data_IF_572933603676
#
_entry.id   IF_572933603676
#
_cell.length_a   1.000
_cell.length_b   1.000
_cell.length_c   1.000
_cell.angle_alpha   90.00
_cell.angle_beta   90.00
_cell.angle_gamma   90.00
#
_symmetry.space_group_name_H-M   'P 1'
#
loop_
_entity.id
_entity.type
_entity.pdbx_description
1 polymer ?
#
# COMPACT_ATOMS: atom_id res chain seq x y z
N UNK A 1 -22.63 5.06 2.03
CA UNK A 1 -21.76 4.91 3.17
C UNK A 1 -20.49 5.34 3.13
N UNK A 2 -20.23 6.50 4.30
CA UNK A 2 -18.92 6.95 3.91
C UNK A 2 -17.72 6.12 3.64
N UNK A 3 -17.88 5.01 4.15
CA UNK A 3 -16.88 3.55 4.14
C UNK A 3 -16.90 3.30 2.59
N UNK A 4 -17.35 3.77 1.78
CA UNK A 4 -17.05 3.42 0.29
C UNK A 4 -16.21 4.88 -0.66
N UNK A 5 -15.99 5.92 0.02
CA UNK A 5 -15.83 6.74 -0.44
C UNK A 5 -14.28 6.67 -0.50
N UNK A 6 -13.25 6.48 -1.57
CA UNK A 6 -11.87 6.54 -1.67
C UNK A 6 -11.04 7.77 -2.16
N UNK A 7 -10.42 8.31 -1.38
CA UNK A 7 -10.00 9.66 -2.08
C UNK A 7 -8.32 9.20 -2.30
N UNK A 8 -7.42 9.70 -3.04
CA UNK A 8 -6.45 9.41 -3.54
C UNK A 8 -5.97 11.22 -3.54
N UNK A 9 -4.53 11.04 -2.94
CA UNK A 9 -3.55 12.44 -3.59
C UNK A 9 -2.02 10.93 -3.85
N UNK A 10 -1.99 10.93 -5.20
CA UNK A 10 -1.38 10.42 -5.98
C UNK A 10 0.14 11.11 -6.18
N UNK A 11 0.10 12.48 -5.37
CA UNK A 11 1.85 13.23 -5.20
C UNK A 11 1.70 13.72 -4.01
N UNK A 12 1.10 13.14 -2.87
CA UNK A 12 1.13 13.62 -1.80
C UNK A 12 1.97 14.65 -0.95
N UNK A 13 3.41 14.53 -1.41
CA UNK A 13 4.93 15.42 -0.85
C UNK A 13 4.20 15.03 0.35
N UNK A 14 4.51 16.29 1.25
CA UNK A 14 4.28 15.71 2.78
C UNK A 14 3.39 15.37 3.75
N UNK A 15 2.24 15.16 2.51
CA UNK A 15 0.63 14.94 2.88
C UNK A 15 -0.09 15.83 3.91
N UNK A 16 -0.04 17.40 3.28
CA UNK A 16 -0.87 18.51 3.25
C UNK A 16 -2.30 18.23 2.94
N UNK A 17 -2.44 17.51 1.94
CA UNK A 17 -4.01 16.92 1.69
C UNK A 17 -4.46 16.31 2.09
N UNK A 18 -3.41 15.33 2.48
CA UNK A 18 -4.25 14.04 3.32
C UNK A 18 -4.80 14.28 4.27
N UNK A 19 -3.98 15.07 4.92
CA UNK A 19 -4.37 15.84 6.23
C UNK A 19 -5.75 16.58 6.16
N UNK A 20 -5.89 17.36 5.21
CA UNK A 20 -7.39 18.39 5.05
C UNK A 20 -8.44 17.32 4.40
N UNK A 21 -7.95 16.32 3.89
CA UNK A 21 -8.73 15.10 3.44
C UNK A 21 -9.56 14.42 4.40
N UNK A 22 -8.80 14.03 5.59
CA UNK A 22 -8.97 13.78 6.60
C UNK A 22 -10.38 14.53 7.84
N UNK A 23 -9.75 15.67 7.58
CA UNK A 23 -10.84 16.17 8.02
C UNK A 23 -12.13 16.56 7.53
N UNK A 24 -12.36 16.76 6.25
CA UNK A 24 -13.43 16.89 5.52
C UNK A 24 -13.97 15.44 5.87
N UNK A 25 -13.80 14.36 5.85
CA UNK A 25 -14.04 13.18 6.03
C UNK A 25 -14.90 12.48 7.20
N UNK A 26 -13.92 12.99 8.23
CA UNK A 26 -14.29 13.28 9.74
C UNK A 26 -15.64 13.99 9.93
N UNK A 27 -15.85 15.15 9.21
CA UNK A 27 -17.34 15.71 9.39
C UNK A 27 -18.13 15.13 8.13
N UNK A 28 -17.97 14.28 7.59
CA UNK A 28 -19.24 13.08 6.57
C UNK A 28 -19.11 12.24 7.59
N UNK A 29 -18.37 11.50 8.54
CA UNK A 29 -18.76 10.26 9.49
C UNK A 29 -19.98 10.99 10.65
N UNK A 30 -18.70 11.87 10.85
CA UNK A 30 -19.58 12.90 12.09
C UNK A 30 -21.12 12.73 12.00
N UNK A 31 -21.85 13.62 10.89
CA UNK A 31 -22.89 13.98 9.93
C UNK A 31 -23.79 12.97 9.58
N UNK A 32 -23.25 11.27 9.76
CA UNK A 32 -23.70 10.13 9.21
C UNK A 32 -23.79 9.85 11.40
N UNK A 33 -23.31 10.09 12.03
CA UNK A 33 -23.40 10.02 13.23
C UNK A 33 -22.71 8.59 14.08
N UNK A 34 -21.23 8.61 13.09
CA UNK A 34 -20.26 7.67 14.10
C UNK A 34 -19.69 8.42 14.82
N UNK A 35 -19.15 7.72 16.04
CA UNK A 35 -18.07 8.39 16.84
C UNK A 35 -16.89 8.82 16.52
N UNK A 36 -16.64 9.81 16.73
CA UNK A 36 -15.07 10.58 16.59
C UNK A 36 -13.77 9.52 16.55
N UNK A 37 -13.82 8.54 17.31
CA UNK A 37 -13.35 6.93 17.17
C UNK A 37 -12.62 5.91 15.97
N UNK A 38 -14.48 6.01 15.85
CA UNK A 38 -14.80 5.13 15.10
C UNK A 38 -14.67 5.78 13.52
N UNK A 39 -14.95 6.64 13.45
CA UNK A 39 -14.73 7.39 12.25
C UNK A 39 -13.22 8.10 11.89
N UNK A 40 -12.19 8.30 13.15
CA UNK A 40 -11.12 7.96 12.70
C UNK A 40 -10.24 6.79 12.46
N UNK A 41 -10.60 5.53 12.41
CA UNK A 41 -10.16 4.23 12.34
C UNK A 41 -10.70 3.93 11.16
N UNK A 42 -11.63 4.46 10.73
CA UNK A 42 -12.53 3.76 9.22
C UNK A 42 -11.89 5.02 8.37
N UNK A 43 -11.67 6.23 8.79
CA UNK A 43 -10.68 6.46 7.34
C UNK A 43 -9.54 6.43 7.00
N UNK A 44 -8.67 5.91 8.52
CA UNK A 44 -7.35 5.36 7.68
C UNK A 44 -7.90 3.78 7.17
N UNK A 45 -8.62 3.19 7.35
CA UNK A 45 -8.92 1.65 6.58
C UNK A 45 -9.48 1.76 5.51
N UNK A 46 -10.40 2.42 5.08
CA UNK A 46 -11.17 2.29 3.94
C UNK A 46 -10.74 3.81 3.14
N UNK A 47 -10.78 4.72 3.57
CA UNK A 47 -11.06 5.95 2.36
C UNK A 47 -10.07 6.77 1.91
N UNK A 48 -8.67 7.24 3.04
CA UNK A 48 -7.18 7.94 2.34
C UNK A 48 -5.92 7.02 2.11
N UNK A 49 -6.17 7.84 0.59
CA UNK A 49 -4.97 6.87 0.13
C UNK A 49 -3.67 8.03 -0.50
N UNK A 50 -2.76 7.76 -0.63
CA UNK A 50 -1.82 8.65 -0.66
C UNK A 50 -0.24 8.03 -0.99
N UNK A 51 0.23 8.50 -2.50
CA UNK A 51 1.66 7.96 -3.24
C UNK A 51 2.10 9.38 -3.41
N UNK A 52 3.83 8.97 -3.26
CA UNK A 52 4.47 9.80 -3.82
C UNK A 52 6.13 8.93 -4.36
N UNK A 53 7.22 9.22 -5.44
CA UNK A 53 7.94 9.05 -5.28
C UNK A 53 9.13 8.76 -4.08
N UNK A 54 9.19 10.21 -3.59
CA UNK A 54 10.30 9.87 -2.60
C UNK A 54 9.89 9.59 -0.73
N UNK A 55 10.79 8.90 -0.89
CA UNK A 55 10.52 7.58 0.33
C UNK A 55 10.56 8.68 1.67
N UNK A 56 10.95 9.71 2.01
CA UNK A 56 11.03 10.77 3.22
C UNK A 56 9.80 11.56 2.83
N UNK A 57 9.54 12.19 1.99
CA UNK A 57 8.07 12.70 1.95
C UNK A 57 6.64 11.56 2.16
N UNK A 58 6.85 10.60 1.75
CA UNK A 58 6.01 9.48 2.33
C UNK A 58 5.71 9.60 3.88
N UNK A 59 7.17 9.41 4.28
CA UNK A 59 7.31 8.80 5.84
C UNK A 59 7.00 9.57 6.58
N UNK A 60 6.60 11.78 6.11
CA UNK A 60 6.15 12.44 6.28
C UNK A 60 5.11 12.84 6.50
N UNK A 61 4.25 12.76 5.44
CA UNK A 61 3.09 12.16 4.97
C UNK A 61 2.17 11.31 5.82
N UNK A 62 2.44 9.84 6.43
CA UNK A 62 2.31 8.81 7.34
C UNK A 62 2.48 9.72 8.42
N UNK A 63 3.39 10.19 8.70
CA UNK A 63 3.44 10.88 10.21
C UNK A 63 2.49 11.80 10.42
N UNK A 64 1.99 12.28 9.68
CA UNK A 64 1.05 13.94 9.23
C UNK A 64 -0.36 13.28 9.59
N UNK A 65 -0.53 11.93 8.85
CA UNK A 65 -1.44 11.53 8.80
C UNK A 65 -2.15 11.20 10.10
N UNK A 66 -1.03 10.00 10.57
CA UNK A 66 -1.45 9.48 11.90
C UNK A 66 -1.50 10.31 12.94
N UNK A 67 -0.46 11.36 13.19
CA UNK A 67 -1.08 12.54 14.27
C UNK A 67 -2.26 12.88 14.18
N UNK A 68 -2.48 13.52 12.98
CA UNK A 68 -4.15 13.57 12.62
C UNK A 68 -5.01 12.93 13.37
N UNK A 69 -5.05 11.73 12.91
CA UNK A 69 -5.73 10.74 13.01
C UNK A 69 -5.75 10.43 15.18
N UNK A 70 -4.46 10.67 15.57
CA UNK A 70 -4.66 10.52 17.38
C UNK A 70 -5.46 12.19 17.74
N UNK A 71 -5.54 13.35 16.85
CA UNK A 71 -6.30 14.01 18.00
C UNK A 71 -8.12 13.89 17.91
N UNK A 72 -8.50 12.46 17.77
CA UNK A 72 -9.60 11.70 17.31
C UNK A 72 -9.80 10.40 18.01
N UNK A 73 -8.36 9.58 18.31
CA UNK A 73 -8.56 8.49 18.77
C UNK A 73 -7.34 8.45 19.12
N UNK A 74 -6.83 8.67 20.86
CA UNK A 74 -5.40 8.93 21.32
C UNK A 74 -4.68 7.03 21.27
N UNK A 75 -5.54 6.53 20.80
CA UNK A 75 -4.82 4.37 20.95
C UNK A 75 -4.66 4.30 19.52
N UNK A 76 -4.77 5.25 18.56
CA UNK A 76 -4.66 4.91 17.14
C UNK A 76 -3.04 4.18 16.90
N UNK A 77 -2.01 5.12 17.26
CA UNK A 77 -0.51 4.26 17.04
C UNK A 77 -0.35 3.33 18.00
N UNK A 78 -1.39 2.05 18.58
CA UNK A 78 -1.32 1.31 19.10
C UNK A 78 -2.51 0.17 18.69
N UNK A 79 -3.36 0.49 18.09
CA UNK A 79 -4.43 -0.64 17.18
C UNK A 79 -4.30 -0.97 16.01
N UNK A 80 -2.95 -1.26 15.44
CA UNK A 80 -2.23 -1.66 14.47
C UNK A 80 -2.54 -1.50 13.09
N UNK A 81 -3.67 0.03 13.30
CA UNK A 81 -3.84 0.66 11.75
C UNK A 81 -2.77 0.79 10.91
N UNK A 82 -2.96 0.32 9.77
CA UNK A 82 -1.83 1.07 8.74
C UNK A 82 -2.70 1.79 7.62
N UNK A 83 -2.04 3.22 7.73
CA UNK A 83 -2.75 3.98 7.00
C UNK A 83 -2.26 3.94 5.26
N UNK A 84 -2.83 4.03 4.19
CA UNK A 84 -2.63 3.57 3.05
C UNK A 84 -1.64 4.32 2.25
N UNK A 85 -0.53 5.31 3.03
CA UNK A 85 0.58 6.10 2.51
C UNK A 85 1.46 5.28 1.93
N UNK A 86 1.71 5.28 0.79
CA UNK A 86 2.89 4.38 0.58
C UNK A 86 4.13 5.41 -0.50
N UNK A 87 5.26 4.94 -0.63
CA UNK A 87 6.46 5.33 -1.31
C UNK A 87 6.55 4.56 -2.73
N UNK A 88 6.17 4.49 -3.71
CA UNK A 88 6.49 4.26 -4.53
C UNK A 88 7.77 3.73 -4.88
N UNK A 89 7.84 2.16 -4.83
CA UNK A 89 8.95 1.81 -5.11
C UNK A 89 9.01 0.48 -6.25
N UNK A 90 10.61 0.75 -6.71
CA UNK A 90 10.76 -0.06 -7.94
C UNK A 90 11.31 -1.73 -7.61
N UNK A 91 10.93 -2.29 -8.56
CA UNK A 91 10.83 -3.63 -8.00
C UNK A 91 12.43 -3.97 -9.40
N UNK A 92 12.98 -3.06 -9.20
CA UNK A 92 14.89 -3.54 -9.66
C UNK A 92 15.49 -4.14 -8.99
N UNK A 93 16.30 -5.25 -9.29
CA UNK A 93 17.16 -5.92 -8.47
C UNK A 93 16.38 -6.70 -7.17
N UNK A 94 15.18 -7.43 -7.75
CA UNK A 94 14.16 -8.58 -7.07
C UNK A 94 14.69 -9.45 -7.99
N UNK A 95 15.13 -10.39 -7.31
CA UNK A 95 15.20 -11.84 -8.03
C UNK A 95 14.27 -12.72 -7.76
N UNK A 96 13.70 -12.78 -9.14
CA UNK A 96 12.57 -13.57 -9.53
C UNK A 96 12.26 -14.59 -9.17
N UNK A 97 13.88 -15.46 -9.21
CA UNK A 97 14.02 -17.35 -8.95
C UNK A 97 13.46 -16.90 -7.51
N UNK A 98 13.84 -15.92 -6.63
CA UNK A 98 13.40 -16.25 -5.47
C UNK A 98 11.71 -16.49 -5.39
N UNK A 99 10.94 -16.45 -6.01
CA UNK A 99 9.54 -16.38 -5.73
C UNK A 99 9.12 -18.13 -6.05
N UNK A 100 9.95 -19.14 -6.17
CA UNK A 100 10.00 -20.17 -5.79
C UNK A 100 9.82 -20.60 -4.30
N UNK A 101 10.38 -19.57 -3.27
CA UNK A 101 10.06 -19.87 -2.14
C UNK A 101 9.23 -19.37 -1.09
N UNK A 102 8.59 -19.05 -2.27
CA UNK A 102 6.70 -18.17 -1.31
C UNK A 102 5.48 -19.07 -2.20
N UNK A 103 4.69 -19.16 -1.29
CA UNK A 103 3.63 -19.48 -1.71
C UNK A 103 3.17 -21.31 -1.05
N UNK A 104 4.13 -22.21 -0.10
CA UNK A 104 3.96 -23.00 0.16
C UNK A 104 2.74 -24.15 1.01
N UNK A 105 1.84 -23.15 0.83
CA UNK A 105 0.71 -23.79 1.75
C UNK A 105 -0.16 -23.33 1.09
N UNK A 106 -0.37 -22.67 -0.54
CA UNK A 106 -0.80 -22.73 -1.92
C UNK A 106 -1.02 -23.84 -2.64
N UNK A 107 -2.47 -24.30 -3.28
CA UNK A 107 -2.23 -25.73 -4.01
C UNK A 107 -1.60 -24.84 -4.96
N UNK A 108 -1.03 -26.00 -6.31
CA UNK A 108 -0.15 -26.16 -7.35
C UNK A 108 -1.06 -24.84 -8.10
N UNK A 109 -2.25 -24.66 -8.39
CA UNK A 109 -2.74 -23.97 -9.50
C UNK A 109 -2.84 -22.40 -8.64
N UNK A 110 -3.03 -22.16 -7.46
CA UNK A 110 -3.33 -21.02 -6.94
C UNK A 110 -1.84 -20.35 -6.79
N UNK A 111 -0.75 -21.44 -6.27
CA UNK A 111 1.03 -20.86 -6.50
C UNK A 111 0.90 -20.65 -7.82
N UNK A 112 0.73 -21.36 -8.87
CA UNK A 112 1.18 -20.90 -10.37
C UNK A 112 0.14 -19.74 -10.69
N UNK A 113 -0.79 -19.47 -10.34
CA UNK A 113 -1.21 -17.86 -10.48
C UNK A 113 -0.52 -16.74 -10.20
N UNK A 114 -0.73 -17.24 -8.48
CA UNK A 114 0.19 -16.01 -8.03
C UNK A 114 1.56 -15.75 -8.32
N UNK A 115 2.10 -16.32 -8.74
CA UNK A 115 3.90 -16.50 -9.51
C UNK A 115 3.62 -15.69 -10.67
N UNK A 116 2.79 -15.94 -11.31
CA UNK A 116 2.64 -15.38 -13.14
C UNK A 116 2.09 -13.63 -12.37
N UNK A 117 1.08 -13.29 -12.15
CA UNK A 117 0.23 -12.24 -11.38
C UNK A 117 1.57 -11.23 -10.96
N UNK A 118 2.68 -11.89 -10.11
CA UNK A 118 3.52 -11.31 -8.68
C UNK A 118 4.50 -10.82 -9.81
N UNK A 119 4.84 -12.16 -10.90
CA UNK A 119 5.74 -11.70 -12.57
C UNK A 119 5.63 -10.25 -13.09
N UNK A 120 4.50 -10.34 -13.74
CA UNK A 120 3.52 -9.35 -13.91
C UNK A 120 3.87 -8.27 -13.37
N UNK A 121 3.57 -7.99 -11.91
CA UNK A 121 3.47 -6.64 -11.26
C UNK A 121 4.79 -6.09 -11.24
N UNK A 122 5.64 -7.29 -11.23
CA UNK A 122 7.03 -6.97 -10.69
C UNK A 122 7.54 -5.87 -12.24
N UNK A 123 7.22 -6.78 -13.40
CA UNK A 123 7.62 -6.34 -14.65
C UNK A 123 6.91 -5.05 -14.67
N UNK A 124 5.96 -4.50 -14.54
CA UNK A 124 5.32 -3.26 -14.24
C UNK A 124 5.91 -2.03 -13.64
N UNK A 125 6.36 -2.64 -12.04
CA UNK A 125 7.08 -1.88 -11.41
C UNK A 125 8.46 -1.38 -11.53
N UNK A 126 9.34 -1.93 -12.97
CA UNK A 126 10.84 -1.71 -13.26
C UNK A 126 10.84 -0.20 -13.34
N UNK A 127 11.82 0.80 -12.60
CA UNK A 127 11.81 1.99 -13.06
C UNK A 127 10.67 2.89 -12.80
N UNK A 128 9.57 1.97 -11.60
CA UNK A 128 8.40 2.65 -11.58
C UNK A 128 8.65 3.98 -10.72
N UNK A 129 9.55 4.86 -10.36
CA UNK A 129 10.15 5.91 -9.83
C UNK A 129 10.00 6.70 -10.84
N UNK A 130 10.51 6.80 -12.06
CA UNK A 130 10.34 7.79 -13.46
C UNK A 130 9.05 7.98 -13.77
N UNK A 131 8.24 7.05 -13.47
CA UNK A 131 6.75 6.80 -13.88
C UNK A 131 5.40 7.45 -12.74
N UNK A 132 5.71 7.21 -12.05
CA UNK A 132 5.72 8.06 -10.90
C UNK A 132 4.13 7.17 -10.44
N UNK A 133 2.74 8.29 -10.22
CA UNK A 133 1.56 7.62 -10.08
C UNK A 133 0.41 7.77 -11.86
N UNK A 134 1.40 7.67 -12.77
CA UNK A 134 0.59 7.38 -14.03
C UNK A 134 1.16 6.32 -14.76
N UNK A 135 1.63 5.08 -13.84
CA UNK A 135 1.95 3.62 -13.88
C UNK A 135 0.21 3.01 -14.06
N UNK A 136 0.64 2.32 -14.58
CA UNK A 136 -0.97 1.52 -14.85
C UNK A 136 -0.65 -0.04 -15.13
N UNK A 137 -1.47 -0.52 -13.72
CA UNK A 137 -0.66 -1.58 -12.95
C UNK A 137 -2.66 -1.90 -13.04
N UNK A 138 -2.29 -3.42 -13.73
CA UNK A 138 -3.66 -4.42 -14.38
C UNK A 138 -4.22 -4.99 -12.40
N UNK A 139 -5.73 -5.14 -12.68
CA UNK A 139 -5.86 -5.59 -11.53
C UNK A 139 -6.01 -7.64 -11.65
N UNK A 140 -5.34 -7.50 -10.11
CA UNK A 140 -4.84 -8.81 -9.68
C UNK A 140 -5.49 -9.57 -8.56
N UNK A 141 -5.63 -10.64 -8.55
CA UNK A 141 -5.99 -11.22 -6.78
C UNK A 141 -5.14 -10.96 -5.85
N UNK A 142 -5.59 -9.28 -5.29
CA UNK A 142 -4.95 -8.88 -4.17
C UNK A 142 -4.66 -9.77 -3.04
N UNK A 143 -5.48 -11.24 -2.46
CA UNK A 143 -5.56 -11.79 -1.44
C UNK A 143 -4.82 -12.69 -1.61
N UNK A 144 -4.99 -13.30 -2.71
CA UNK A 144 -3.96 -14.21 -3.54
C UNK A 144 -2.62 -14.11 -3.46
N UNK A 145 -2.21 -12.54 -3.82
CA UNK A 145 -0.97 -12.34 -3.68
C UNK A 145 -0.29 -11.87 -2.08
N UNK A 146 -1.15 -11.38 -1.72
CA UNK A 146 -0.38 -11.51 0.27
C UNK A 146 -0.41 -12.64 0.87
N UNK A 147 -1.28 -13.69 0.54
CA UNK A 147 -1.49 -15.17 0.92
C UNK A 147 -0.13 -15.89 1.11
N UNK A 148 0.17 -15.57 -1.11
CA UNK A 148 1.49 -15.93 -1.60
C UNK A 148 3.07 -15.49 -0.87
N UNK A 149 2.64 -14.20 -0.72
CA UNK A 149 4.18 -13.20 0.14
C UNK A 149 4.16 -14.04 1.51
N UNK A 150 3.03 -13.75 2.26
CA UNK A 150 3.14 -14.03 3.78
C UNK A 150 3.52 -15.60 3.95
N UNK A 151 3.77 -16.49 2.96
CA UNK A 151 3.88 -17.79 3.06
C UNK A 151 5.31 -17.98 2.65
N UNK A 152 6.36 -17.37 3.06
CA UNK A 152 7.59 -17.71 3.10
C UNK A 152 8.31 -19.60 3.09
N UNK A 153 8.87 -19.67 2.83
CA UNK A 153 9.54 -20.85 3.19
C UNK A 153 10.93 -20.79 3.78
N UNK A 154 11.58 -20.50 5.01
CA UNK A 154 12.15 -20.21 5.79
C UNK A 154 12.93 -21.32 6.27
N UNK A 155 12.74 -22.85 5.77
CA UNK A 155 12.62 -23.79 6.73
C UNK A 155 13.85 -24.68 5.94
N UNK A 156 14.28 -24.47 5.04
CA UNK A 156 15.25 -24.95 4.06
C UNK A 156 16.30 -24.64 4.30
N UNK A 157 17.73 -25.29 3.61
CA UNK A 157 19.10 -24.82 4.09
C UNK A 157 19.56 -23.62 3.43
N UNK A 158 20.10 -23.17 3.73
CA UNK A 158 20.85 -22.49 4.06
C UNK A 158 21.36 -21.97 2.32
N UNK A 159 20.91 -21.49 1.34
CA UNK A 159 21.78 -21.33 -0.33
C UNK A 159 21.58 -19.97 -0.05
N UNK A 160 22.58 -19.64 -1.94
CA UNK A 160 22.88 -18.31 -2.20
C UNK A 160 21.14 -18.17 -2.92
N UNK A 161 20.37 -18.72 -3.11
CA UNK A 161 19.14 -18.15 -3.45
C UNK A 161 18.45 -18.05 -2.45
N UNK A 162 18.48 -18.29 -0.85
CA UNK A 162 17.89 -17.80 -0.07
C UNK A 162 18.24 -17.03 1.22
N UNK A 163 19.51 -16.37 0.15
CA UNK A 163 20.35 -15.25 0.89
C UNK A 163 19.67 -14.06 0.54
N UNK A 164 19.03 -13.11 2.10
CA UNK A 164 18.33 -12.28 1.67
C UNK A 164 16.89 -12.43 1.30
N UNK A 165 16.20 -13.64 1.89
CA UNK A 165 14.95 -13.86 1.24
C UNK A 165 13.75 -12.46 2.45
N UNK A 166 13.96 -12.11 3.70
CA UNK A 166 13.17 -11.55 4.35
C UNK A 166 13.29 -10.13 3.70
N UNK A 167 14.21 -9.97 3.13
CA UNK A 167 14.10 -8.57 2.44
C UNK A 167 13.19 -8.30 0.94
N UNK A 168 13.69 -9.31 0.55
CA UNK A 168 12.88 -9.83 -0.71
C UNK A 168 11.09 -10.02 -0.24
N UNK A 169 10.92 -10.65 0.93
CA UNK A 169 9.45 -10.63 1.51
C UNK A 169 8.95 -8.99 1.55
N UNK A 170 9.94 -8.89 1.92
CA UNK A 170 9.18 -6.88 2.42
C UNK A 170 9.21 -6.46 1.10
N UNK A 171 10.23 -6.37 0.29
CA UNK A 171 9.80 -5.62 -1.06
C UNK A 171 8.40 -6.25 -1.69
N UNK A 172 8.72 -7.95 -1.83
CA UNK A 172 6.77 -8.65 -2.57
C UNK A 172 5.82 -7.73 -1.40
N UNK A 173 5.60 -7.53 -0.52
CA UNK A 173 4.29 -6.89 0.55
C UNK A 173 4.33 -5.75 0.06
N UNK A 174 5.31 -4.58 -0.49
CA UNK A 174 5.63 -3.58 -0.61
C UNK A 174 4.55 -3.14 -2.47
N UNK A 175 5.66 -4.03 -2.85
CA UNK A 175 4.61 -4.42 -4.40
C UNK A 175 3.78 -4.23 -4.67
N UNK A 176 2.84 -5.21 -3.73
CA UNK A 176 1.27 -5.78 -3.52
C UNK A 176 1.01 -4.57 -3.16
N UNK A 177 1.04 -3.78 -1.89
CA UNK A 177 -0.01 -2.74 -2.18
C UNK A 177 0.38 -1.70 -2.63
N UNK A 178 1.16 -1.13 -3.08
CA UNK A 178 1.69 -0.25 -4.23
C UNK A 178 0.64 -0.79 -5.45
N UNK A 179 0.88 -1.87 -5.80
CA UNK A 179 -0.09 -2.43 -7.04
C UNK A 179 -1.46 -1.69 -6.91
N UNK A 180 -1.67 -2.68 -5.94
CA UNK A 180 -3.42 -2.43 -5.16
C UNK A 180 -3.55 -0.75 -5.49
N UNK A 181 -2.76 -0.02 -4.82
CA UNK A 181 -3.09 0.96 -4.53
C UNK A 181 -3.59 2.18 -5.86
N UNK A 182 -2.63 1.62 -6.73
CA UNK A 182 -2.67 1.84 -8.38
C UNK A 182 -3.78 1.32 -9.34
N UNK A 183 -4.14 0.33 -8.85
CA UNK A 183 -4.93 -0.55 -10.05
C UNK A 183 -6.43 -0.51 -9.12
N UNK A 184 -6.65 0.08 -8.06
CA UNK A 184 -7.82 0.45 -7.79
C UNK A 184 -8.41 1.67 -7.98
N UNK A 185 -9.77 1.89 -8.13
CA UNK A 185 -10.44 2.98 -8.78
C UNK A 185 -10.73 3.82 -7.46
N UNK A 186 -10.62 4.98 -7.36
CA UNK A 186 -10.85 5.80 -6.96
C UNK A 186 -12.31 7.21 -7.17
N UNK A 187 -12.97 7.64 -6.23
CA UNK A 187 -13.93 7.95 -5.97
C UNK A 187 -13.77 9.53 -6.03
N UNK A 188 -12.87 10.48 -5.44
CA UNK A 188 -12.05 11.45 -5.28
C UNK A 188 -10.64 11.70 -5.44
N UNK A 189 -10.20 12.34 -6.62
CA UNK A 189 -8.27 12.85 -6.88
C UNK A 189 -8.27 13.74 -6.96
N UNK A 190 -7.34 13.95 -5.79
CA UNK A 190 -7.00 15.52 -5.20
C UNK A 190 -5.41 15.46 -5.35
N UNK A 191 -4.43 16.65 -6.04
CA UNK A 191 -3.40 16.29 -6.06
C UNK A 191 -2.88 17.67 -6.75
N UNK A 192 -1.77 18.17 -5.89
CA UNK A 192 -0.89 19.44 -5.88
C UNK A 192 0.31 19.42 -6.55
N UNK A 193 0.73 18.85 -7.92
CA UNK A 193 1.90 18.28 -8.26
C UNK A 193 2.81 19.52 -8.22
N UNK A 194 4.36 18.78 -7.76
CA UNK A 194 5.01 20.08 -7.83
C UNK A 194 5.60 20.86 -9.40
N UNK A 195 4.91 22.27 -9.02
CA UNK A 195 5.54 23.18 -10.17
C UNK A 195 7.62 22.78 -10.58
N UNK A 196 7.75 22.56 -11.58
CA UNK A 196 9.50 22.08 -13.00
C UNK A 196 9.03 23.30 -13.22
#
# INVERSE_FOLDING_TARGET
>A
NPEDIRCIDPCMGSGHILVYLFEVLMQIYEAQGYTRRDAAQSILENNLYGLDIDDRAAQMAYFAVMMKARQYDRRILTCGIVPHVYAIQESNGINQVQLDYFGDSLNETEKNTARIQMEKLLDTLVDAKEYGSILQVENCDWDLLRRFVDDANTSGQISINTLHLDDTQIRLKNSVEIGQCLAQKYNVVVANPPYM
#
